data_IF_827973593651
#
_entry.id   IF_827973593651
#
_cell.length_a   1.000
_cell.length_b   1.000
_cell.length_c   1.000
_cell.angle_alpha   90.00
_cell.angle_beta   90.00
_cell.angle_gamma   90.00
#
_symmetry.space_group_name_H-M   'P 1'
#
loop_
_entity.id
_entity.type
_entity.pdbx_description
1 polymer ?
#
# COMPACT_ATOMS: atom_id res chain seq x y z
N UNK A 1 -12.24 -11.24 16.72
CA UNK A 1 -10.97 -11.34 15.38
C UNK A 1 -11.28 -10.53 14.05
N UNK A 2 -11.16 -9.14 13.71
CA UNK A 2 -11.24 -9.18 12.34
C UNK A 2 -10.36 -9.56 11.27
N UNK A 3 -10.52 -10.31 9.96
CA UNK A 3 -9.94 -11.15 9.32
C UNK A 3 -10.13 -10.11 7.68
N UNK A 4 -8.89 -9.48 7.44
CA UNK A 4 -8.81 -8.56 6.25
C UNK A 4 -7.92 -9.15 4.91
N UNK A 5 -8.27 -9.31 3.73
CA UNK A 5 -7.31 -9.50 3.01
C UNK A 5 -7.26 -8.16 1.62
N UNK A 6 -5.68 -8.12 0.92
CA UNK A 6 -5.44 -7.19 0.39
C UNK A 6 -6.10 -6.98 -1.25
N UNK A 7 -6.80 -6.19 -1.75
CA UNK A 7 -7.23 -6.87 -2.91
C UNK A 7 -6.00 -6.11 -4.05
N UNK A 8 -5.24 -6.62 -4.85
CA UNK A 8 -3.74 -6.44 -5.46
C UNK A 8 -2.72 -8.46 -5.58
N UNK A 9 -2.53 -8.49 -4.19
CA UNK A 9 -1.73 -9.67 -4.18
C UNK A 9 -2.40 -10.81 -3.10
N UNK A 10 -4.25 -10.36 -2.53
CA UNK A 10 -4.85 -11.86 -2.20
C UNK A 10 -4.29 -11.81 -0.38
N UNK A 11 -2.90 -11.42 -0.51
CA UNK A 11 -2.63 -11.32 1.31
C UNK A 11 -3.61 -11.22 2.63
N UNK A 12 -3.60 -12.08 3.54
CA UNK A 12 -4.84 -12.03 4.26
C UNK A 12 -3.93 -11.98 5.94
N UNK A 13 -4.35 -11.45 6.37
CA UNK A 13 -4.06 -10.98 8.12
C UNK A 13 -5.04 -10.58 8.57
N UNK A 14 -5.10 -10.69 10.35
CA UNK A 14 -5.62 -11.01 11.37
C UNK A 14 -5.16 -9.25 12.12
N UNK A 15 -6.57 -8.72 12.49
CA UNK A 15 -6.38 -8.08 13.89
C UNK A 15 -7.71 -7.93 14.96
N UNK A 16 -7.02 -7.32 15.71
CA UNK A 16 -8.11 -7.27 16.97
C UNK A 16 -8.66 -5.94 16.67
N UNK A 17 -9.67 -5.46 17.13
CA UNK A 17 -10.86 -4.96 17.23
C UNK A 17 -11.74 -4.86 18.11
N UNK A 18 -12.22 -3.68 18.57
CA UNK A 18 -13.45 -3.51 19.57
C UNK A 18 -14.77 -3.28 18.43
N UNK A 19 -16.23 -3.71 18.89
CA UNK A 19 -17.04 -3.08 17.96
C UNK A 19 -17.62 -1.81 17.76
N UNK A 20 -17.00 -1.36 19.23
CA UNK A 20 -16.97 0.41 19.24
C UNK A 20 -15.94 1.44 18.45
N UNK A 21 -14.89 0.30 17.60
CA UNK A 21 -14.12 0.75 16.37
C UNK A 21 -14.78 1.66 15.58
N UNK A 22 -14.31 2.31 14.78
CA UNK A 22 -14.84 3.14 13.25
C UNK A 22 -14.21 2.50 12.27
N UNK A 23 -14.96 2.85 11.36
CA UNK A 23 -14.26 1.78 9.95
C UNK A 23 -12.38 3.04 9.25
N UNK A 24 -12.96 4.09 10.10
CA UNK A 24 -11.69 5.26 9.93
C UNK A 24 -10.53 4.15 11.33
N UNK A 25 -10.65 3.85 12.05
CA UNK A 25 -9.54 3.45 13.12
C UNK A 25 -9.44 2.17 12.34
N UNK A 26 -10.35 1.06 11.88
CA UNK A 26 -9.31 0.43 10.92
C UNK A 26 -8.34 0.93 10.13
N UNK A 27 -8.96 1.48 8.86
CA UNK A 27 -7.90 1.73 8.14
C UNK A 27 -6.40 2.77 8.19
N UNK A 28 -6.32 2.83 9.84
CA UNK A 28 -5.40 3.52 10.63
C UNK A 28 -4.15 1.79 11.19
N UNK A 29 -5.35 0.76 11.38
CA UNK A 29 -4.52 -0.10 12.27
C UNK A 29 -4.04 -0.99 10.71
N UNK A 30 -4.88 -1.06 9.77
CA UNK A 30 -4.35 -1.80 7.98
C UNK A 30 -2.95 -0.91 7.86
N UNK A 31 -2.91 0.38 8.17
CA UNK A 31 -1.38 1.00 7.79
C UNK A 31 -0.45 0.67 8.46
N UNK A 32 -0.91 0.91 10.20
CA UNK A 32 0.38 0.47 11.30
C UNK A 32 0.71 -0.52 10.91
N UNK A 33 -0.04 -1.89 11.16
CA UNK A 33 0.60 -3.27 10.62
C UNK A 33 1.16 -3.84 9.82
N UNK A 34 1.43 -2.78 8.59
CA UNK A 34 1.52 -2.95 7.44
C UNK A 34 2.34 -2.02 6.60
N UNK A 35 3.28 -1.11 7.27
CA UNK A 35 3.62 0.38 6.83
C UNK A 35 5.10 -0.12 5.65
N UNK A 36 5.04 -1.07 5.17
CA UNK A 36 5.91 -1.46 3.79
C UNK A 36 5.10 -1.23 2.66
N UNK A 37 3.94 -1.99 3.07
CA UNK A 37 2.70 -2.79 2.04
C UNK A 37 1.73 -1.33 2.21
N UNK A 38 1.59 -0.32 2.51
CA UNK A 38 0.92 0.88 2.67
C UNK A 38 1.54 2.11 2.75
N UNK A 39 1.64 2.54 1.83
CA UNK A 39 2.51 4.00 1.77
C UNK A 39 1.56 5.26 1.55
N UNK A 40 0.44 5.20 1.24
CA UNK A 40 -0.80 5.72 0.43
C UNK A 40 -0.54 6.71 2.04
N UNK A 41 -1.45 8.04 1.88
CA UNK A 41 -2.48 8.20 3.35
C UNK A 41 -3.58 7.29 3.77
N UNK A 42 -4.00 7.53 4.89
CA UNK A 42 -5.17 6.12 5.33
C UNK A 42 -6.56 7.32 4.50
N UNK A 43 -6.22 8.01 4.30
CA UNK A 43 -7.40 8.71 3.37
C UNK A 43 -7.70 8.23 2.22
N UNK A 44 -6.54 7.74 1.33
CA UNK A 44 -6.72 6.88 0.07
C UNK A 44 -7.13 5.56 0.63
N UNK A 45 -7.08 4.36 1.86
CA UNK A 45 -7.32 3.59 1.79
C UNK A 45 -8.91 3.27 1.25
N UNK A 46 -9.24 2.28 0.58
CA UNK A 46 -10.76 1.92 0.19
C UNK A 46 -10.92 0.79 1.29
N UNK A 47 -11.94 0.59 2.28
CA UNK A 47 -12.49 -0.93 2.64
C UNK A 47 -13.63 -1.17 2.27
N UNK A 48 -13.75 -2.41 1.61
CA UNK A 48 -15.00 -3.29 1.24
C UNK A 48 -15.82 -4.32 2.46
N UNK A 49 -16.83 -4.33 2.56
CA UNK A 49 -17.47 -5.71 3.38
C UNK A 49 -17.49 -6.78 2.67
N UNK A 50 -16.45 -7.57 2.75
CA UNK A 50 -16.42 -9.19 2.22
C UNK A 50 -17.35 -10.20 2.06
N UNK A 51 -18.73 -9.31 1.64
CA UNK A 51 -19.78 -10.66 1.76
C UNK A 51 -19.97 -10.04 0.19
N UNK A 52 -20.47 -11.75 0.01
CA UNK A 52 -21.29 -12.12 -1.53
C UNK A 52 -22.76 -11.66 -1.47
N UNK A 53 -22.92 -11.75 -2.76
CA UNK A 53 -24.57 -11.22 -3.03
C UNK A 53 -25.08 -12.35 -2.31
N UNK A 54 -25.17 -13.69 -1.80
CA UNK A 54 -26.09 -14.87 -1.15
C UNK A 54 -25.76 -14.26 0.72
N UNK A 55 -25.67 -13.17 0.60
CA UNK A 55 -25.30 -12.99 1.96
C UNK A 55 -24.06 -13.40 3.05
N UNK A 56 -23.27 -14.15 2.34
CA UNK A 56 -22.17 -15.09 2.91
C UNK A 56 -20.75 -14.53 2.85
N UNK A 57 -19.50 -14.58 4.03
CA UNK A 57 -18.30 -13.93 3.73
C UNK A 57 -17.90 -14.89 2.76
N UNK A 58 -16.63 -13.93 2.02
CA UNK A 58 -15.81 -14.58 0.99
C UNK A 58 -15.02 -15.56 2.12
N UNK A 59 -14.77 -16.34 1.58
CA UNK A 59 -13.70 -17.43 2.32
C UNK A 59 -12.11 -17.62 1.79
N UNK A 60 -11.40 -17.45 2.68
CA UNK A 60 -9.91 -17.84 2.35
C UNK A 60 -9.55 -19.09 1.18
N UNK A 61 -10.37 -20.30 1.48
CA UNK A 61 -10.62 -21.58 0.48
C UNK A 61 -11.39 -21.12 -1.17
N UNK A 62 -11.71 -19.39 -1.14
CA UNK A 62 -12.76 -19.33 -2.13
C UNK A 62 -11.71 -19.55 -3.66
N UNK A 63 -11.86 -19.99 -4.41
CA UNK A 63 -11.01 -20.23 -5.61
C UNK A 63 -10.86 -18.73 -6.28
N UNK A 64 -11.75 -17.32 -6.12
CA UNK A 64 -11.64 -16.07 -6.23
C UNK A 64 -10.81 -15.42 -5.43
N UNK A 65 -10.04 -16.22 -4.00
CA UNK A 65 -9.04 -15.71 -3.51
C UNK A 65 -7.65 -16.25 -3.62
N UNK A 66 -7.99 -17.08 -4.45
CA UNK A 66 -6.61 -18.02 -5.18
C UNK A 66 -6.28 -16.92 -6.29
N UNK A 67 -7.47 -16.62 -7.21
CA UNK A 67 -7.06 -16.52 -8.23
C UNK A 67 -6.43 -14.77 -8.05
N UNK A 68 -7.36 -13.63 -6.95
CA UNK A 68 -6.64 -12.49 -6.40
C UNK A 68 -5.06 -12.40 -6.08
N UNK A 69 -4.91 -13.77 -5.51
CA UNK A 69 -2.91 -13.76 -5.02
C UNK A 69 -2.45 -13.46 -6.06
N UNK A 70 -3.18 -14.26 -7.56
CA UNK A 70 -2.67 -13.98 -9.18
C UNK A 70 -2.53 -12.49 -9.79
N UNK A 71 -3.37 -11.70 -8.76
CA UNK A 71 -3.93 -10.09 -9.31
C UNK A 71 -5.00 -10.31 -10.12
N UNK A 72 -5.65 -11.02 -9.54
CA UNK A 72 -6.80 -11.02 -10.94
C UNK A 72 -8.12 -10.45 -10.07
N UNK A 73 -8.79 -9.68 -10.14
CA UNK A 73 -10.28 -9.28 -9.96
C UNK A 73 -11.08 -10.08 -10.64
N UNK A 74 -11.94 -11.03 -9.92
CA UNK A 74 -13.22 -11.81 -10.51
C UNK A 74 -14.48 -10.70 -10.32
N UNK A 75 -15.11 -11.61 -11.29
CA UNK A 75 -16.10 -10.61 -11.17
C UNK A 75 -17.11 -11.00 -9.90
N UNK A 76 -16.82 -11.59 -8.98
CA UNK A 76 -17.34 -11.86 -7.47
C UNK A 76 -16.32 -10.99 -6.53
N UNK A 77 -15.69 -10.39 -6.92
CA UNK A 77 -14.38 -9.50 -6.19
C UNK A 77 -14.70 -8.60 -6.67
N UNK A 78 -14.90 -7.98 -8.17
CA UNK A 78 -15.17 -6.82 -8.76
C UNK A 78 -17.12 -6.17 -8.03
N UNK A 79 -17.60 -7.32 -7.96
CA UNK A 79 -19.42 -7.14 -7.60
C UNK A 79 -18.97 -6.99 -5.46
N UNK A 80 -18.42 -7.35 -4.94
CA UNK A 80 -18.36 -6.81 -3.59
C UNK A 80 -17.48 -5.37 -3.34
N UNK A 81 -16.80 -4.73 -4.59
CA UNK A 81 -16.25 -3.88 -4.41
C UNK A 81 -17.28 -2.49 -4.81
N UNK A 82 -18.00 -3.19 -6.20
CA UNK A 82 -18.90 -1.86 -6.36
C UNK A 82 -20.07 -1.69 -5.32
N UNK A 83 -20.48 -2.29 -4.42
CA UNK A 83 -21.70 -2.95 -3.67
C UNK A 83 -21.53 -2.45 -2.02
N UNK A 84 -20.17 -2.84 -1.82
CA UNK A 84 -20.09 -2.79 -0.16
C UNK A 84 -19.10 -2.07 0.08
N UNK A 85 -18.63 -0.95 -0.28
CA UNK A 85 -17.86 0.10 -0.05
C UNK A 85 -18.00 0.55 1.37
N UNK A 86 -17.24 0.73 2.46
CA UNK A 86 -17.36 0.98 3.76
C UNK A 86 -17.25 2.48 4.19
N UNK A 87 -18.15 2.92 4.77
CA UNK A 87 -18.10 4.67 5.21
C UNK A 87 -16.99 4.50 6.83
N UNK A 88 -15.93 5.14 6.43
CA UNK A 88 -14.85 5.45 7.62
C UNK A 88 -15.47 6.15 8.47
N UNK A 89 -16.63 6.66 8.71
CA UNK A 89 -17.31 7.49 10.12
C UNK A 89 -18.55 5.88 10.65
N UNK A 90 -18.85 5.55 10.18
CA UNK A 90 -19.60 4.12 10.31
C UNK A 90 -18.63 3.54 11.54
N UNK A 91 -19.82 2.85 13.08
CA UNK A 91 -18.51 1.99 13.53
C UNK A 91 -18.85 0.71 12.89
N UNK A 92 -18.40 -0.46 13.38
CA UNK A 92 -17.91 -1.49 12.75
C UNK A 92 -19.55 -2.75 13.08
N UNK A 93 -19.91 -2.70 14.09
CA UNK A 93 -21.47 -3.26 14.59
C UNK A 93 -22.27 -2.73 13.26
N UNK A 94 -22.18 -1.36 12.98
CA UNK A 94 -23.44 -0.38 11.81
C UNK A 94 -23.17 -0.50 10.26
N UNK A 95 -21.78 -1.01 10.46
CA UNK A 95 -21.30 -1.28 9.33
C UNK A 95 -20.94 -3.15 8.59
N UNK A 96 -21.88 -3.94 9.33
CA UNK A 96 -22.55 -5.01 9.32
C UNK A 96 -21.00 -6.19 9.28
N UNK A 97 -19.92 -5.65 10.34
CA UNK A 97 -19.21 -6.66 10.71
C UNK A 97 -19.59 -7.42 11.86
N UNK A 98 -19.27 -8.61 11.79
CA UNK A 98 -20.12 -9.67 12.69
C UNK A 98 -19.11 -9.78 14.27
N UNK A 99 -19.99 -9.88 15.49
CA UNK A 99 -18.93 -10.40 16.44
C UNK A 99 -18.37 -11.07 16.32
N UNK A 100 -17.10 -11.29 17.62
CA UNK A 100 -16.16 -11.92 17.70
C UNK A 100 -16.35 -13.37 17.66
N UNK A 101 -17.66 -13.28 18.29
CA UNK A 101 -18.25 -14.77 18.30
C UNK A 101 -18.60 -15.49 16.99
N UNK A 102 -19.46 -14.77 16.04
CA UNK A 102 -19.76 -15.05 15.07
C UNK A 102 -19.50 -15.27 13.88
N UNK A 103 -17.83 -15.12 13.96
CA UNK A 103 -16.91 -15.25 12.68
C UNK A 103 -16.55 -16.65 12.65
N UNK A 104 -16.64 -17.28 11.77
CA UNK A 104 -16.33 -18.52 10.89
C UNK A 104 -14.76 -18.88 11.25
N UNK A 105 -14.66 -19.82 10.89
CA UNK A 105 -12.83 -20.06 10.32
C UNK A 105 -12.76 -19.64 8.73
N UNK A 106 -11.75 -18.76 8.72
CA UNK A 106 -11.45 -18.89 6.84
C UNK A 106 -12.28 -17.89 6.41
N UNK A 107 -13.03 -17.19 7.02
CA UNK A 107 -14.22 -16.05 6.60
C UNK A 107 -13.54 -14.85 6.67
N UNK A 108 -13.36 -14.19 5.54
CA UNK A 108 -12.69 -12.77 5.01
C UNK A 108 -14.02 -12.12 5.51
N UNK A 109 -13.51 -10.80 6.43
CA UNK A 109 -14.48 -9.95 7.11
C UNK A 109 -14.30 -8.31 5.80
N UNK A 110 -13.20 -8.20 5.48
CA UNK A 110 -12.96 -6.97 5.03
C UNK A 110 -12.23 -7.02 3.33
N UNK A 111 -12.13 -6.76 2.29
CA UNK A 111 -11.12 -6.17 1.19
C UNK A 111 -10.72 -4.58 1.50
N UNK A 112 -9.17 -4.78 1.46
CA UNK A 112 -8.59 -3.68 1.46
C UNK A 112 -7.74 -3.59 0.25
N UNK A 113 -8.37 -2.46 -0.48
CA UNK A 113 -7.93 -1.50 -1.74
C UNK A 113 -7.12 -0.50 -1.22
N UNK A 114 -6.14 -0.39 -1.98
CA UNK A 114 -4.66 1.06 -1.37
C UNK A 114 -4.48 1.16 -2.75
N UNK A 115 -4.52 2.32 -3.23
CA UNK A 115 -4.00 2.78 -4.91
C UNK A 115 -2.63 2.57 -4.89
N UNK A 116 -2.60 1.89 -6.16
CA UNK A 116 -0.80 1.75 -6.72
C UNK A 116 -0.29 3.00 -6.34
N UNK A 117 0.95 3.07 -5.67
CA UNK A 117 1.47 4.32 -5.75
C UNK A 117 1.98 3.51 -6.57
N UNK A 118 1.95 3.87 -8.39
CA UNK A 118 3.38 3.95 -8.95
C UNK A 118 4.17 5.01 -8.33
N UNK A 119 4.87 4.39 -8.04
CA UNK A 119 6.57 5.04 -7.62
C UNK A 119 7.01 5.42 -9.05
N UNK A 120 7.10 6.34 -9.83
CA UNK A 120 7.75 6.94 -10.77
C UNK A 120 8.89 6.10 -10.79
N UNK A 121 9.09 5.38 -11.81
CA UNK A 121 10.40 4.05 -11.61
C UNK A 121 11.28 5.17 -10.98
N UNK A 122 11.89 4.37 -9.95
CA UNK A 122 12.43 4.65 -8.84
C UNK A 122 13.68 5.53 -10.08
N UNK A 123 13.15 7.20 -9.49
CA UNK A 123 13.66 8.20 -10.71
C UNK A 123 15.18 8.39 -11.42
N UNK A 124 15.14 7.90 -12.44
CA UNK A 124 16.61 7.09 -12.37
C UNK A 124 18.04 8.13 -11.87
N UNK A 125 18.36 7.56 -10.63
CA UNK A 125 18.81 8.08 -10.06
C UNK A 125 20.46 8.63 -10.47
N UNK A 126 20.69 7.95 -11.45
CA UNK A 126 21.87 8.78 -12.29
C UNK A 126 22.01 9.81 -13.42
N UNK A 127 20.19 9.46 -13.72
CA UNK A 127 19.78 10.73 -14.06
C UNK A 127 19.52 11.72 -13.26
N UNK A 128 18.86 12.01 -11.96
CA UNK A 128 18.66 12.96 -11.50
C UNK A 128 20.11 13.47 -10.74
N UNK A 129 21.50 12.98 -10.63
CA UNK A 129 22.78 13.19 -10.34
C UNK A 129 23.07 14.07 -11.74
N UNK A 130 22.72 13.42 -12.89
CA UNK A 130 23.20 13.97 -13.63
C UNK A 130 22.42 15.59 -13.87
N UNK A 131 21.09 15.16 -13.96
CA UNK A 131 20.72 16.75 -13.69
C UNK A 131 21.05 17.93 -12.06
N UNK A 132 21.49 17.46 -11.41
CA UNK A 132 21.65 18.18 -10.47
C UNK A 132 23.56 18.67 -10.55
N UNK A 133 24.02 17.79 -11.18
CA UNK A 133 25.57 18.09 -11.50
C UNK A 133 25.64 18.97 -12.57
N UNK A 134 24.81 18.89 -14.06
CA UNK A 134 24.72 20.27 -14.99
C UNK A 134 24.14 21.22 -14.29
N UNK A 135 22.97 21.72 -13.34
CA UNK A 135 22.73 22.83 -12.59
C UNK A 135 23.40 23.23 -11.62
N UNK A 136 24.58 22.22 -10.66
CA UNK A 136 25.88 23.07 -9.86
C UNK A 136 26.73 23.52 -10.52
N UNK A 137 27.17 22.48 -11.67
CA UNK A 137 28.58 22.38 -12.12
C UNK A 137 28.50 23.98 -13.44
N UNK A 138 27.34 24.50 -13.83
CA UNK A 138 26.85 25.13 -15.12
C UNK A 138 27.53 24.39 -16.38
N UNK A 139 27.19 25.51 -17.42
CA UNK A 139 27.32 24.88 -19.05
C UNK A 139 28.69 24.21 -19.21
N UNK A 140 28.38 22.91 -19.97
CA UNK A 140 29.40 21.77 -20.47
C UNK A 140 30.47 22.84 -21.45
N UNK A 141 30.68 23.97 -21.69
CA UNK A 141 31.10 24.45 -22.27
C UNK A 141 32.04 25.39 -21.29
N UNK A 142 32.09 25.98 -20.08
CA UNK A 142 32.72 26.54 -19.54
C UNK A 142 33.85 25.05 -18.64
N UNK A 143 34.96 24.52 -19.20
CA UNK A 143 35.85 23.54 -18.88
C UNK A 143 36.62 23.86 -17.68
N UNK A 144 36.72 24.66 -16.43
CA UNK A 144 36.94 25.02 -15.59
C UNK A 144 36.35 24.95 -14.25
N UNK A 145 35.94 23.95 -13.67
CA UNK A 145 35.08 23.16 -12.45
C UNK A 145 36.34 22.43 -11.93
N UNK A 146 36.99 22.80 -11.04
CA UNK A 146 38.38 21.92 -10.39
C UNK A 146 37.46 21.12 -9.80
N UNK A 147 36.04 20.30 -10.01
CA UNK A 147 35.10 20.02 -8.92
C UNK A 147 34.25 18.93 -9.62
N UNK A 148 34.59 17.64 -8.91
CA UNK A 148 34.18 16.34 -9.54
C UNK A 148 32.56 15.94 -8.26
N UNK A 149 31.57 15.77 -8.74
CA UNK A 149 30.50 14.91 -7.61
C UNK A 149 30.78 13.71 -8.15
N UNK A 150 31.00 12.64 -6.89
CA UNK A 150 30.93 11.71 -7.32
C UNK A 150 29.34 10.77 -6.22
N UNK A 151 28.88 9.56 -6.83
CA UNK A 151 28.22 9.02 -5.66
C UNK A 151 29.01 7.85 -5.05
N UNK A 152 28.95 7.54 -3.73
CA UNK A 152 29.11 6.98 -2.90
C UNK A 152 28.49 5.75 -1.65
N UNK A 153 28.69 4.72 -2.07
CA UNK A 153 27.35 3.87 -0.87
C UNK A 153 28.70 3.59 -0.32
N UNK A 154 27.74 3.81 1.07
CA UNK A 154 28.53 3.13 2.06
C UNK A 154 27.24 2.78 3.47
N UNK A 155 27.31 1.57 3.37
CA UNK A 155 26.03 0.83 4.14
C UNK A 155 25.04 0.81 3.93
N UNK A 156 24.66 0.85 2.76
CA UNK A 156 23.17 1.13 2.34
C UNK A 156 22.48 2.68 2.38
N UNK A 157 23.65 3.25 2.21
CA UNK A 157 23.41 5.27 2.24
C UNK A 157 23.87 5.42 1.26
N UNK A 158 23.31 6.20 -0.18
CA UNK A 158 24.10 7.10 -1.32
C UNK A 158 24.31 8.57 -0.71
N UNK A 159 25.58 8.66 -0.58
CA UNK A 159 26.51 9.90 -0.14
C UNK A 159 27.00 10.76 -1.53
N UNK A 160 26.17 11.76 -1.47
CA UNK A 160 27.10 13.32 -2.49
C UNK A 160 28.00 13.36 -2.25
N UNK A 161 29.38 13.09 -2.71
CA UNK A 161 30.76 13.40 -2.63
C UNK A 161 30.92 14.69 -3.23
N UNK A 162 31.77 16.34 -3.23
CA UNK A 162 32.13 17.19 -3.96
C UNK A 162 33.78 16.69 -3.41
N UNK A 163 34.52 16.41 -4.51
CA UNK A 163 35.80 16.08 -4.96
C UNK A 163 36.43 17.44 -5.87
N UNK A 164 37.24 18.11 -4.99
CA UNK A 164 38.94 18.98 -5.73
C UNK A 164 39.38 17.86 -6.55
N UNK A 165 39.40 18.32 -7.58
CA UNK A 165 40.53 17.67 -8.20
C UNK A 165 41.82 18.47 -8.43
N UNK A 166 42.64 18.51 -7.47
CA UNK A 166 44.18 19.00 -6.76
C UNK A 166 44.58 19.77 -8.55
N UNK A 167 44.87 21.07 -8.08
CA UNK A 167 45.99 21.55 -9.16
C UNK A 167 46.98 21.10 -9.65
#
# INVERSE_FOLDING_TARGET
MLICAFIGDGSVFGMTINGSDRVGEVMNKVKQMNPRKVLCDVSDITLYLAKKDNNLWLKTSDPDMEQLKQGVITDEIGEIMRKNKMDPTYRLDNAGIPSANDAANGDIHVLIEVPEIVVAKPFDMEKLVELALNKILGDPETKHSNYSLGLVEHKGTVRLEFNSREA
#
